data_IF_153988539017
#
_entry.id   IF_153988539017
#
_cell.length_a   1.000
_cell.length_b   1.000
_cell.length_c   1.000
_cell.angle_alpha   90.00
_cell.angle_beta   90.00
_cell.angle_gamma   90.00
#
_symmetry.space_group_name_H-M   'P 1'
#
loop_
_entity.id
_entity.type
_entity.pdbx_description
1 polymer ?
#
# COMPACT_ATOMS: atom_id res chain seq x y z
N UNK A 1 -22.20 6.27 45.69
CA UNK A 1 -21.47 7.22 44.57
C UNK A 1 -20.75 5.72 43.74
N UNK A 2 -20.28 4.59 44.45
CA UNK A 2 -19.50 3.84 43.20
C UNK A 2 -19.91 3.20 42.15
N UNK A 3 -21.23 3.23 41.74
CA UNK A 3 -22.10 2.60 40.74
C UNK A 3 -21.87 4.09 40.04
N UNK A 4 -22.39 5.47 40.40
CA UNK A 4 -22.24 6.50 39.31
C UNK A 4 -20.89 6.56 38.60
N UNK A 5 -19.90 6.25 39.06
CA UNK A 5 -18.63 6.45 38.53
C UNK A 5 -18.13 5.05 37.84
N UNK A 6 -18.56 4.14 37.99
CA UNK A 6 -18.28 3.12 36.74
C UNK A 6 -19.10 2.93 35.87
N UNK A 7 -20.29 3.60 35.69
CA UNK A 7 -21.23 3.55 34.62
C UNK A 7 -20.48 4.74 33.70
N UNK A 8 -20.03 5.81 34.17
CA UNK A 8 -19.45 7.36 33.35
C UNK A 8 -17.76 7.03 33.05
N UNK A 9 -17.25 5.51 33.73
CA UNK A 9 -15.85 5.38 32.99
C UNK A 9 -16.35 4.44 31.79
N UNK A 10 -17.35 3.45 32.10
CA UNK A 10 -17.93 2.71 31.02
C UNK A 10 -18.41 3.52 29.54
N UNK A 11 -18.75 4.55 29.86
CA UNK A 11 -19.70 5.11 28.88
C UNK A 11 -18.37 6.37 27.73
N UNK A 12 -17.72 6.32 29.26
CA UNK A 12 -16.23 7.42 28.31
C UNK A 12 -15.16 5.95 27.51
N UNK A 13 -15.12 5.18 27.92
CA UNK A 13 -14.82 3.77 26.99
C UNK A 13 -14.96 3.58 26.13
N UNK A 14 -16.32 3.27 25.77
CA UNK A 14 -17.02 3.48 24.50
C UNK A 14 -17.04 4.45 23.39
N UNK A 15 -17.11 5.67 24.13
CA UNK A 15 -16.77 6.68 23.51
C UNK A 15 -15.66 6.97 22.77
N UNK A 16 -14.29 6.73 23.33
CA UNK A 16 -13.11 6.66 22.63
C UNK A 16 -12.80 5.08 21.67
N UNK A 17 -13.58 4.61 22.34
CA UNK A 17 -14.19 3.28 21.45
C UNK A 17 -14.11 3.99 19.95
N UNK A 18 -15.29 4.24 19.97
CA UNK A 18 -16.48 4.98 18.58
C UNK A 18 -16.02 6.11 18.12
N UNK A 19 -14.56 6.90 19.08
CA UNK A 19 -14.23 7.92 17.80
C UNK A 19 -12.87 7.35 17.58
N UNK A 20 -12.01 6.31 17.51
CA UNK A 20 -10.79 6.03 16.79
C UNK A 20 -11.37 4.48 15.32
N UNK A 21 -12.38 4.68 15.42
CA UNK A 21 -12.74 4.23 14.11
C UNK A 21 -13.26 5.63 13.30
N UNK A 22 -13.31 6.81 13.84
CA UNK A 22 -13.65 8.45 12.64
C UNK A 22 -12.53 8.63 12.22
N UNK A 23 -10.90 8.28 12.61
CA UNK A 23 -9.68 8.83 12.20
C UNK A 23 -9.65 8.53 10.54
N UNK A 24 -10.07 8.12 9.94
CA UNK A 24 -10.15 7.81 8.42
C UNK A 24 -10.54 9.37 7.71
N UNK A 25 -9.30 10.27 7.39
CA UNK A 25 -9.49 11.00 6.38
C UNK A 25 -10.36 10.28 4.98
N UNK A 26 -10.86 11.16 4.10
CA UNK A 26 -11.83 10.72 3.26
C UNK A 26 -11.11 9.99 2.54
N UNK A 27 -10.97 8.45 2.11
CA UNK A 27 -10.69 8.22 0.90
C UNK A 27 -12.53 7.96 0.18
N UNK A 28 -12.51 8.58 -1.26
CA UNK A 28 -13.65 7.93 -1.58
C UNK A 28 -14.12 6.60 -1.59
N UNK A 29 -15.34 6.36 -2.07
CA UNK A 29 -15.61 5.11 -1.96
C UNK A 29 -14.74 4.57 -3.25
N UNK A 30 -14.09 3.03 -3.19
CA UNK A 30 -13.52 2.52 -4.10
C UNK A 30 -14.38 2.39 -5.20
N UNK A 31 -13.93 2.14 -6.10
CA UNK A 31 -15.09 2.12 -7.32
C UNK A 31 -15.19 0.37 -7.80
N UNK A 32 -14.00 -0.35 -7.51
CA UNK A 32 -13.83 -1.87 -8.14
C UNK A 32 -12.49 -2.48 -7.16
N UNK A 33 -13.09 -3.96 -6.97
CA UNK A 33 -11.32 -4.36 -6.48
C UNK A 33 -10.88 -5.18 -7.42
N UNK A 34 -10.04 -5.21 -7.43
CA UNK A 34 -9.36 -6.11 -8.40
C UNK A 34 -8.23 -7.22 -7.63
N UNK A 35 -8.19 -8.59 -8.53
CA UNK A 35 -7.31 -9.41 -7.96
C UNK A 35 -6.15 -9.91 -8.80
N UNK A 36 -5.25 -9.31 -8.74
CA UNK A 36 -4.02 -9.75 -9.18
C UNK A 36 -3.31 -10.79 -9.25
N UNK A 37 -3.47 -11.97 -8.44
CA UNK A 37 -3.07 -13.73 -8.25
C UNK A 37 -2.28 -12.93 -6.87
N UNK A 38 -1.58 -12.56 -6.85
CA UNK A 38 -0.44 -12.08 -5.80
C UNK A 38 -0.66 -11.09 -4.90
N UNK A 39 -1.57 -10.26 -5.43
CA UNK A 39 -1.91 -9.19 -4.30
C UNK A 39 -4.35 -8.78 -5.01
N UNK A 40 -4.27 -8.65 -3.93
CA UNK A 40 -5.67 -7.93 -4.26
C UNK A 40 -5.99 -6.53 -3.40
N UNK A 41 -6.86 -5.84 -4.18
CA UNK A 41 -7.02 -4.14 -3.73
C UNK A 41 -8.42 -3.72 -4.10
N UNK A 42 -8.76 -2.74 -3.44
CA UNK A 42 -9.58 -1.70 -3.79
C UNK A 42 -8.91 -1.14 -4.35
N UNK A 43 -9.69 -0.82 -5.87
CA UNK A 43 -9.14 0.47 -6.54
C UNK A 43 -10.05 1.73 -6.35
N UNK A 44 -9.58 2.83 -6.22
CA UNK A 44 -10.05 3.94 -6.27
C UNK A 44 -10.66 4.49 -7.04
N UNK A 45 -11.39 5.75 -6.82
CA UNK A 45 -12.15 6.29 -8.00
C UNK A 45 -11.07 7.10 -8.92
N UNK A 46 -11.13 7.05 -10.08
CA UNK A 46 -10.09 7.79 -10.93
C UNK A 46 -8.85 7.02 -11.50
N UNK A 47 -8.49 6.03 -10.48
CA UNK A 47 -7.59 5.19 -10.37
C UNK A 47 -7.42 4.26 -11.59
N UNK A 48 -6.58 3.82 -12.45
CA UNK A 48 -6.51 2.70 -13.22
C UNK A 48 -5.44 2.27 -13.21
N UNK A 49 -6.42 0.27 -13.83
CA UNK A 49 -5.03 -0.44 -13.73
C UNK A 49 -4.27 -0.42 -14.79
N UNK A 50 -2.61 -0.35 -14.84
CA UNK A 50 -1.78 0.09 -15.70
C UNK A 50 -0.48 -1.46 -15.59
N UNK A 51 0.34 -0.87 -16.39
CA UNK A 51 1.58 -1.96 -16.49
C UNK A 51 3.01 -1.12 -16.89
N UNK A 52 3.92 -1.50 -16.37
CA UNK A 52 5.28 -1.15 -16.68
C UNK A 52 5.84 -1.38 -18.01
N UNK A 53 5.93 -2.88 -17.87
CA UNK A 53 6.57 -3.29 -19.40
C UNK A 53 5.72 -4.80 -19.19
N UNK A 54 5.33 -5.21 -20.65
CA UNK A 54 4.57 -6.32 -20.63
C UNK A 54 2.96 -6.51 -19.85
N UNK A 55 2.20 -7.33 -20.36
CA UNK A 55 1.05 -7.08 -20.22
C UNK A 55 0.27 -8.47 -19.25
N UNK A 56 1.34 -8.65 -18.39
CA UNK A 56 0.86 -9.42 -17.21
C UNK A 56 1.06 -8.90 -15.74
N UNK A 57 -0.23 -9.92 -15.27
CA UNK A 57 -0.67 -9.64 -13.59
C UNK A 57 0.55 -9.26 -12.49
N UNK A 58 1.76 -9.91 -13.00
CA UNK A 58 2.93 -9.64 -11.93
C UNK A 58 3.44 -8.26 -12.07
N UNK A 59 3.18 -7.64 -13.23
CA UNK A 59 3.54 -5.83 -13.22
C UNK A 59 2.56 -5.37 -13.12
N UNK A 60 1.43 -5.56 -13.01
CA UNK A 60 0.28 -5.08 -12.33
C UNK A 60 1.11 -3.43 -11.69
N UNK A 61 0.09 -2.32 -12.14
CA UNK A 61 0.77 -1.23 -10.87
C UNK A 61 -0.78 -0.55 -11.57
N UNK A 62 -0.99 0.81 -10.93
CA UNK A 62 -2.18 1.16 -10.34
C UNK A 62 -2.07 3.03 -11.44
N UNK A 63 -2.36 3.53 -11.35
CA UNK A 63 -2.25 4.86 -12.46
C UNK A 63 -2.89 6.10 -12.01
N UNK A 64 -2.63 7.05 -11.62
CA UNK A 64 -3.24 8.44 -11.94
C UNK A 64 -3.47 8.78 -12.95
N UNK A 65 -4.47 9.95 -13.10
CA UNK A 65 -4.90 10.57 -14.84
C UNK A 65 -3.41 11.34 -14.89
N UNK A 66 -2.74 11.98 -14.13
CA UNK A 66 -1.27 12.38 -14.59
C UNK A 66 0.01 11.92 -14.78
N UNK A 67 -0.51 10.46 -14.85
CA UNK A 67 0.76 9.58 -14.74
C UNK A 67 1.09 9.16 -13.74
N UNK A 68 1.04 9.71 -12.63
CA UNK A 68 1.69 9.28 -10.99
C UNK A 68 0.92 7.64 -11.02
N UNK A 69 1.75 6.98 -10.21
CA UNK A 69 1.88 5.57 -10.10
C UNK A 69 1.90 5.03 -8.53
N UNK A 70 1.10 3.52 -8.42
CA UNK A 70 1.50 3.06 -7.16
C UNK A 70 2.05 1.44 -7.84
N UNK A 71 2.63 1.42 -7.59
CA UNK A 71 3.72 0.74 -7.91
C UNK A 71 4.48 -1.03 -7.45
N UNK A 72 3.39 -1.61 -6.98
CA UNK A 72 3.99 -2.77 -5.98
C UNK A 72 5.23 -3.66 -6.49
N UNK A 73 5.81 -3.95 -6.23
CA UNK A 73 7.04 -4.57 -6.11
C UNK A 73 7.50 -6.10 -4.97
N UNK A 74 7.47 -7.41 -5.57
CA UNK A 74 8.22 -8.15 -4.24
C UNK A 74 9.51 -8.33 -4.53
N UNK A 75 10.38 -8.78 -3.50
CA UNK A 75 11.89 -9.03 -3.27
C UNK A 75 11.21 -10.45 -2.38
N UNK A 76 11.71 -11.12 -2.61
CA UNK A 76 12.03 -13.13 -2.39
C UNK A 76 13.35 -12.96 -1.47
N UNK A 77 12.94 -13.72 -0.11
CA UNK A 77 14.17 -13.93 0.63
C UNK A 77 14.42 -12.46 1.49
N UNK A 78 13.91 -11.34 1.32
CA UNK A 78 14.25 -10.25 1.93
C UNK A 78 13.71 -9.77 3.01
N UNK A 79 14.17 -9.21 3.85
CA UNK A 79 13.06 -8.72 5.22
C UNK A 79 12.87 -7.33 4.95
N UNK A 80 11.74 -6.52 5.52
CA UNK A 80 11.52 -5.37 5.36
C UNK A 80 12.36 -4.64 5.70
N UNK A 81 13.43 -4.73 6.33
CA UNK A 81 14.40 -3.93 6.88
C UNK A 81 15.33 -4.26 6.04
N UNK A 82 15.84 -5.26 5.39
CA UNK A 82 17.13 -5.34 4.69
C UNK A 82 16.67 -4.53 3.33
N UNK A 83 15.12 -4.52 2.62
CA UNK A 83 14.76 -3.88 1.41
C UNK A 83 14.76 -2.20 2.12
N UNK A 84 14.74 -1.88 3.14
CA UNK A 84 15.03 -0.51 3.72
C UNK A 84 16.35 0.00 2.76
N UNK A 85 17.08 -0.53 3.94
CA UNK A 85 18.70 -0.46 3.70
C UNK A 85 19.01 -0.55 2.32
N UNK A 86 18.84 -1.69 1.02
CA UNK A 86 18.88 -1.99 0.15
C UNK A 86 18.29 -0.22 -0.53
N UNK A 87 17.31 0.25 -0.87
CA UNK A 87 16.85 1.53 -0.89
C UNK A 87 17.37 2.89 -0.31
N UNK A 88 17.81 3.03 1.08
CA UNK A 88 18.75 3.89 1.55
C UNK A 88 20.10 4.04 0.89
N UNK A 89 20.84 2.52 0.83
CA UNK A 89 21.98 2.71 -0.26
C UNK A 89 21.82 3.50 -1.50
N UNK A 90 20.97 2.57 -2.38
CA UNK A 90 20.53 3.10 -4.05
C UNK A 90 20.25 4.31 -3.91
N UNK A 91 19.48 5.05 -2.94
CA UNK A 91 19.09 6.48 -3.02
C UNK A 91 19.91 7.58 -2.11
N UNK A 92 20.83 7.08 -1.24
CA UNK A 92 20.95 7.98 -0.41
C UNK A 92 22.08 9.09 -1.55
N UNK A 93 22.65 9.24 -2.40
CA UNK A 93 23.51 9.62 -3.14
C UNK A 93 22.51 11.04 -3.64
N UNK A 94 22.25 10.75 -4.99
CA UNK A 94 21.94 11.65 -6.17
C UNK A 94 20.54 12.07 -5.78
N UNK A 95 19.53 11.21 -4.91
CA UNK A 95 18.27 11.22 -4.92
C UNK A 95 17.75 11.39 -3.73
N UNK A 96 18.37 12.19 -2.58
CA UNK A 96 18.37 12.63 -1.31
C UNK A 96 17.48 12.09 -0.53
N UNK A 97 17.92 10.40 -0.62
CA UNK A 97 16.99 9.35 0.07
C UNK A 97 16.55 10.05 1.71
N UNK A 98 15.08 9.95 2.50
CA UNK A 98 15.15 10.12 3.91
C UNK A 98 14.33 9.41 4.27
N UNK A 99 15.14 8.35 5.27
CA UNK A 99 14.09 7.31 5.95
C UNK A 99 12.75 7.97 7.02
N UNK A 100 11.80 7.69 7.14
CA UNK A 100 10.19 8.50 7.72
C UNK A 100 10.39 7.37 8.80
N UNK A 101 9.44 8.14 10.03
CA UNK A 101 8.69 6.91 11.01
C UNK A 101 8.18 6.01 9.96
N UNK A 102 7.83 4.50 10.55
CA UNK A 102 6.72 3.57 10.19
C UNK A 102 5.69 4.14 10.41
N UNK A 103 4.65 3.57 9.77
CA UNK A 103 2.98 3.83 9.51
C UNK A 103 2.38 2.40 9.64
N UNK A 104 0.59 2.81 10.04
CA UNK A 104 -0.05 2.08 10.01
C UNK A 104 -1.32 1.79 9.20
N UNK A 105 -1.34 1.12 7.82
CA UNK A 105 -2.68 1.20 7.39
C UNK A 105 -2.87 -0.19 7.42
N UNK A 106 -4.25 -0.86 7.81
CA UNK A 106 -5.03 -1.69 7.90
C UNK A 106 -4.52 -2.60 9.02
N UNK A 107 -4.23 -3.97 8.55
CA UNK A 107 -3.50 -4.81 9.77
C UNK A 107 -2.05 -4.84 9.36
N UNK A 108 -1.45 -3.81 8.62
CA UNK A 108 0.19 -3.96 8.43
C UNK A 108 1.01 -2.70 8.37
N UNK A 109 2.36 -2.98 9.39
CA UNK A 109 2.97 -1.87 9.60
C UNK A 109 3.90 -1.52 8.19
N UNK A 110 4.47 -0.44 8.18
CA UNK A 110 4.55 -0.16 6.99
C UNK A 110 5.80 0.68 7.35
N UNK A 111 7.00 0.39 6.90
CA UNK A 111 8.47 1.16 7.07
C UNK A 111 8.37 1.90 5.92
N UNK A 112 8.98 3.27 5.88
CA UNK A 112 9.22 4.28 4.68
C UNK A 112 9.95 5.06 4.58
N UNK A 113 10.32 5.53 3.23
CA UNK A 113 11.34 6.59 2.96
C UNK A 113 10.72 7.33 1.73
N UNK A 114 11.45 8.37 1.33
CA UNK A 114 11.25 8.90 0.39
C UNK A 114 12.37 9.28 -0.52
N UNK A 115 12.64 9.17 -2.02
CA UNK A 115 13.57 9.73 -2.55
C UNK A 115 13.14 10.76 -3.56
N UNK A 116 13.84 11.94 -3.85
CA UNK A 116 13.51 13.09 -5.13
C UNK A 116 14.15 12.54 -6.34
N UNK A 117 13.45 12.61 -7.39
CA UNK A 117 14.08 12.73 -8.78
C UNK A 117 13.35 13.73 -10.11
N UNK A 118 13.54 14.18 -10.99
CA UNK A 118 13.28 15.30 -11.37
C UNK A 118 11.69 15.26 -12.00
N UNK A 119 10.85 14.40 -11.62
CA UNK A 119 9.61 14.07 -11.65
C UNK A 119 8.70 14.18 -10.54
N UNK A 120 9.88 14.51 -9.22
CA UNK A 120 8.78 14.89 -7.89
C UNK A 120 9.44 14.14 -7.06
N UNK A 121 8.49 13.66 -6.20
CA UNK A 121 9.11 12.82 -4.50
C UNK A 121 8.83 11.48 -4.98
N UNK A 122 9.28 10.54 -4.95
CA UNK A 122 9.09 9.23 -4.56
C UNK A 122 8.54 8.52 -2.96
N UNK A 123 7.47 8.29 -2.51
CA UNK A 123 7.60 7.56 -1.64
C UNK A 123 7.14 6.19 -1.37
N UNK A 124 8.42 5.37 -0.61
CA UNK A 124 8.33 3.95 -0.28
C UNK A 124 7.75 3.52 0.40
N UNK A 125 6.85 2.63 0.81
CA UNK A 125 5.90 1.77 1.54
C UNK A 125 6.53 0.56 1.60
N UNK A 126 7.15 -0.17 2.91
CA UNK A 126 8.01 -1.68 2.31
C UNK A 126 7.35 -2.61 3.76
N UNK A 127 6.59 -3.49 3.48
CA UNK A 127 6.09 -4.54 4.73
C UNK A 127 6.46 -6.00 4.22
N UNK A 128 6.70 -6.30 5.61
CA UNK A 128 6.92 -7.99 5.38
C UNK A 128 5.89 -8.45 4.78
N UNK A 129 5.72 -9.98 3.92
CA UNK A 129 5.25 -10.77 3.97
C UNK A 129 5.63 -12.41 3.86
N UNK A 130 4.92 -13.06 3.42
CA UNK A 130 5.46 -14.63 2.96
C UNK A 130 6.40 -15.00 2.21
N UNK A 131 7.97 -15.54 2.52
CA UNK A 131 8.38 -15.58 1.96
C UNK A 131 9.62 -14.28 1.18
N UNK A 132 9.03 -13.00 1.63
CA UNK A 132 10.15 -12.01 1.45
C UNK A 132 9.31 -10.83 2.00
N UNK A 133 9.42 -9.47 1.21
CA UNK A 133 8.94 -8.10 1.42
C UNK A 133 8.63 -7.53 0.47
N UNK A 134 7.51 -6.78 0.48
CA UNK A 134 7.14 -6.07 -0.41
C UNK A 134 7.18 -4.31 -0.51
N UNK A 135 7.89 -3.98 -1.93
CA UNK A 135 7.57 -2.26 -1.48
C UNK A 135 5.95 -2.15 -2.32
N UNK A 136 5.60 -0.71 -2.18
CA UNK A 136 5.15 0.00 -2.85
C UNK A 136 5.26 1.28 -3.16
N UNK A 137 5.87 1.65 -4.35
CA UNK A 137 6.42 2.36 -4.80
C UNK A 137 5.26 4.12 -5.14
N UNK A 138 5.39 5.27 -4.43
CA UNK A 138 4.55 5.99 -4.89
C UNK A 138 4.82 7.24 -5.09
N UNK A 139 4.71 7.83 -6.79
CA UNK A 139 4.70 8.91 -6.73
C UNK A 139 4.13 10.00 -6.67
N UNK A 140 4.20 11.16 -6.13
CA UNK A 140 3.75 12.24 -5.37
C UNK A 140 2.64 11.75 -4.44
N UNK A 141 3.20 11.42 -3.02
CA UNK A 141 2.10 10.57 -2.34
C UNK A 141 1.04 11.50 -2.45
N UNK A 142 1.37 13.15 -1.55
CA UNK A 142 0.99 13.23 -1.40
C UNK A 142 -0.25 14.45 -1.88
N UNK A 143 0.13 14.32 -3.06
CA UNK A 143 -1.27 14.84 -3.97
C UNK A 143 -2.25 13.89 -4.26
N UNK A 144 -1.95 12.73 -3.65
CA UNK A 144 -2.94 11.07 -3.84
C UNK A 144 -3.14 10.50 -2.94
N UNK A 145 -2.60 11.15 -1.60
CA UNK A 145 -2.85 10.55 -0.09
C UNK A 145 -4.16 10.11 0.09
N UNK A 146 -5.21 10.45 -0.10
CA UNK A 146 -6.35 9.58 0.15
C UNK A 146 -6.45 8.04 -0.80
N UNK A 147 -6.51 8.27 -1.96
CA UNK A 147 -6.44 7.05 -2.77
C UNK A 147 -5.34 6.04 -2.48
N UNK A 148 -3.87 6.97 -2.08
CA UNK A 148 -2.77 5.41 -1.71
C UNK A 148 -3.22 4.78 -0.12
N UNK A 149 -3.95 5.67 0.62
CA UNK A 149 -4.25 5.17 1.79
C UNK A 149 -5.45 4.35 1.84
N UNK A 150 -6.42 4.41 0.64
CA UNK A 150 -7.22 3.68 0.25
C UNK A 150 -6.90 2.22 0.28
N UNK A 151 -5.60 1.96 -0.81
CA UNK A 151 -5.08 0.88 -1.47
C UNK A 151 -4.14 0.07 -0.13
N UNK A 152 -3.22 1.03 0.58
CA UNK A 152 -2.61 0.46 1.59
C UNK A 152 -3.19 -0.12 2.86
N UNK A 153 -4.20 0.79 2.70
CA UNK A 153 -5.58 0.10 4.05
C UNK A 153 -6.13 -1.45 3.24
N UNK A 154 -6.35 -1.83 1.89
CA UNK A 154 -7.15 -2.72 1.68
C UNK A 154 -6.55 -3.53 1.03
N UNK A 155 -4.71 -3.10 0.49
CA UNK A 155 -4.04 -4.42 0.06
C UNK A 155 -4.05 -5.95 0.95
N UNK A 156 -4.17 -6.77 -0.22
CA UNK A 156 -4.25 -8.37 0.71
C UNK A 156 -2.64 -8.97 -0.50
N UNK A 157 -1.93 -9.39 0.86
CA UNK A 157 -0.97 -10.53 -0.42
C UNK A 157 -1.22 -11.66 -0.10
N UNK A 158 -0.99 -12.59 -1.24
CA UNK A 158 -1.21 -13.83 -1.57
C UNK A 158 0.01 -14.78 -0.36
N UNK A 159 -0.83 -15.82 0.49
CA UNK A 159 -0.32 -16.81 1.54
C UNK A 159 1.02 -17.09 0.59
N UNK A 160 1.11 -18.11 -0.34
CA UNK A 160 2.17 -18.56 -1.27
C UNK A 160 2.65 -17.35 -2.40
N UNK A 161 3.50 -16.77 -2.01
CA UNK A 161 4.13 -15.57 -2.78
C UNK A 161 4.78 -16.55 -3.73
N UNK A 162 5.55 -17.08 -3.88
CA UNK A 162 6.45 -17.55 -5.17
C UNK A 162 5.43 -18.36 -6.01
N UNK A 163 4.38 -19.16 -5.39
CA UNK A 163 3.73 -19.71 -6.52
C UNK A 163 2.57 -18.37 -6.95
N UNK A 164 1.75 -17.72 -6.55
CA UNK A 164 1.14 -16.58 -6.89
C UNK A 164 1.99 -15.78 -7.83
N UNK A 165 2.96 -15.26 -7.77
CA UNK A 165 3.84 -14.83 -8.45
C UNK A 165 4.15 -15.75 -9.89
N UNK A 166 4.34 -16.87 -9.84
CA UNK A 166 4.59 -17.43 -11.13
C UNK A 166 3.33 -17.61 -11.65
N UNK A 167 2.34 -17.79 -11.19
CA UNK A 167 0.91 -18.21 -12.08
C UNK A 167 0.68 -16.29 -12.87
N UNK A 168 0.89 -15.32 -12.01
CA UNK A 168 0.61 -14.05 -12.23
C UNK A 168 1.16 -13.39 -13.84
N UNK A 169 2.38 -14.31 -13.62
CA UNK A 169 3.39 -14.22 -15.04
C UNK A 169 2.79 -14.43 -16.34
N UNK A 170 1.79 -15.84 -16.05
CA UNK A 170 1.42 -16.30 -17.38
C UNK A 170 -0.15 -15.44 -17.26
N UNK A 171 -1.20 -14.27 -16.56
CA UNK A 171 -2.32 -13.92 -16.63
C UNK A 171 -2.12 -12.71 -17.32
N UNK A 172 -2.16 -12.07 -18.42
CA UNK A 172 -2.90 -10.82 -19.07
C UNK A 172 -3.71 -10.24 -18.01
N UNK A 173 -3.11 -8.88 -17.75
CA UNK A 173 -4.02 -8.03 -16.89
C UNK A 173 -5.42 -7.74 -17.59
N UNK A 174 -5.18 -7.91 -19.18
CA UNK A 174 -6.74 -8.28 -19.59
C UNK A 174 -8.17 -9.15 -19.56
N UNK A 175 -7.16 -9.98 -18.87
CA UNK A 175 -7.86 -11.12 -17.99
C UNK A 175 -8.28 -11.01 -16.57
N UNK A 176 -7.61 -9.93 -15.54
CA UNK A 176 -8.20 -9.61 -14.82
C UNK A 176 -9.27 -8.76 -14.46
N UNK A 177 -10.38 -9.82 -13.56
CA UNK A 177 -11.89 -9.32 -13.23
C UNK A 177 -11.96 -7.94 -12.16
N UNK A 178 -12.20 -7.18 -12.45
CA UNK A 178 -12.52 -5.72 -12.06
C UNK A 178 -13.94 -5.47 -11.34
N UNK A 179 -13.90 -6.45 -10.29
CA UNK A 179 -15.57 -6.49 -9.46
C UNK A 179 -16.11 -5.27 -9.42
N UNK A 180 -17.20 -4.61 -9.60
CA UNK A 180 -17.54 -3.46 -8.72
C UNK A 180 -18.14 -4.11 -7.51
#
# INVERSE_FOLDING_TARGET
MKKAVIALLALCISLVAALALVGCGGSGPADKKADFIWFKVEVPKGVSVSNSAGNNANKAQLAFSNNDRIIPLWEKKMTAEELLARYEDRYSGSFNWKTNDPVTYGDKTWLTGDYKHSGGTTTVFITGVNEGSVSIDVNNFDDHKAEVETVLNTIEFADNMSEAMKEAKEVKLTDIDLKR
#
